data_IF_129196967018
#
_entry.id   IF_129196967018
#
_cell.length_a   1.000
_cell.length_b   1.000
_cell.length_c   1.000
_cell.angle_alpha   90.00
_cell.angle_beta   90.00
_cell.angle_gamma   90.00
#
_symmetry.space_group_name_H-M   'P 1'
#
loop_
_entity.id
_entity.type
_entity.pdbx_description
1 polymer ?
#
# COMPACT_ATOMS: atom_id res chain seq x y z
N UNK A 1 5.88 -19.15 17.75
CA UNK A 1 7.82 -19.18 18.06
C UNK A 1 8.53 -18.50 16.77
N UNK A 2 7.62 -17.81 15.35
CA UNK A 2 8.75 -17.04 14.94
C UNK A 2 9.45 -15.93 15.64
N UNK A 3 8.54 -15.58 16.51
CA UNK A 3 8.85 -13.95 17.34
C UNK A 3 10.36 -13.80 18.03
N UNK A 4 10.47 -15.59 18.71
CA UNK A 4 11.95 -15.74 19.37
C UNK A 4 12.75 -15.51 18.56
N UNK A 5 12.71 -16.25 17.15
CA UNK A 5 14.06 -16.28 16.40
C UNK A 5 14.33 -14.53 15.98
N UNK A 6 13.61 -14.07 15.77
CA UNK A 6 13.35 -12.71 15.44
C UNK A 6 14.25 -11.60 16.59
N UNK A 7 14.02 -12.36 18.05
CA UNK A 7 14.78 -11.84 19.03
C UNK A 7 15.75 -11.96 19.38
N UNK A 8 15.91 -13.55 18.95
CA UNK A 8 17.80 -13.78 18.78
C UNK A 8 18.71 -13.70 17.85
N UNK A 9 18.08 -13.08 17.08
CA UNK A 9 18.63 -12.48 16.01
C UNK A 9 19.02 -11.13 16.04
N UNK A 10 18.48 -10.64 16.49
CA UNK A 10 18.49 -9.00 16.55
C UNK A 10 19.66 -8.67 18.06
N UNK A 11 19.64 -9.92 18.52
CA UNK A 11 20.95 -9.86 20.05
C UNK A 11 22.05 -10.27 19.11
N UNK A 12 22.13 -11.17 18.39
CA UNK A 12 23.33 -11.31 17.68
C UNK A 12 24.00 -10.89 16.85
N UNK A 13 23.21 -9.59 16.32
CA UNK A 13 23.20 -8.58 15.45
C UNK A 13 23.84 -7.70 16.21
N UNK A 14 23.35 -7.34 17.79
CA UNK A 14 23.46 -6.07 18.21
C UNK A 14 25.43 -6.39 19.07
N UNK A 15 25.41 -7.85 19.70
CA UNK A 15 26.88 -8.29 19.44
C UNK A 15 27.83 -7.75 19.08
N UNK A 16 27.22 -8.19 17.72
CA UNK A 16 28.30 -8.11 16.44
C UNK A 16 29.18 -6.69 16.46
N UNK A 17 27.40 -5.98 16.07
CA UNK A 17 27.65 -4.40 16.36
C UNK A 17 28.78 -3.94 17.38
N UNK A 18 28.20 -4.36 18.47
CA UNK A 18 29.41 -3.62 19.91
C UNK A 18 30.86 -4.26 19.62
N UNK A 19 30.88 -5.50 19.09
CA UNK A 19 32.06 -6.28 19.07
C UNK A 19 32.59 -5.20 18.22
N UNK A 20 32.42 -5.23 16.77
CA UNK A 20 33.01 -4.28 15.88
C UNK A 20 33.59 -2.75 16.38
N UNK A 21 32.25 -2.47 17.01
CA UNK A 21 32.29 -0.63 16.91
C UNK A 21 33.92 -0.59 18.42
N UNK A 22 33.39 -1.24 19.81
CA UNK A 22 34.26 -1.14 20.64
C UNK A 22 36.05 -0.66 20.83
N UNK A 23 36.37 -1.49 19.47
CA UNK A 23 37.89 -1.23 19.25
C UNK A 23 38.27 0.11 18.52
N UNK A 24 37.10 0.81 18.32
CA UNK A 24 37.05 2.17 17.53
C UNK A 24 36.70 3.24 18.40
N UNK A 25 36.25 2.55 19.45
CA UNK A 25 36.01 3.68 21.07
C UNK A 25 37.01 4.41 21.31
N UNK A 26 37.77 5.48 21.55
CA UNK A 26 39.02 6.04 22.10
C UNK A 26 38.47 5.61 24.19
N UNK A 27 39.81 4.69 24.29
CA UNK A 27 39.42 4.82 25.87
C UNK A 27 40.12 6.10 26.90
N UNK A 28 38.83 6.64 27.13
CA UNK A 28 39.48 8.37 27.00
C UNK A 28 39.88 7.93 28.89
N UNK A 29 41.19 8.91 28.55
CA UNK A 29 41.68 9.58 29.72
C UNK A 29 40.75 10.83 30.22
N UNK A 30 40.38 10.90 31.02
CA UNK A 30 39.31 11.58 32.12
C UNK A 30 40.45 13.34 32.02
N UNK A 31 40.20 14.16 30.75
CA UNK A 31 40.45 15.35 30.18
C UNK A 31 40.36 15.66 28.91
N UNK A 32 39.57 15.64 28.08
CA UNK A 32 39.36 16.05 26.84
C UNK A 32 39.31 17.33 26.39
N UNK A 33 40.27 18.11 25.79
CA UNK A 33 40.12 18.96 25.04
C UNK A 33 39.25 19.13 23.66
N UNK A 34 38.37 18.93 23.68
CA UNK A 34 37.34 18.51 22.49
C UNK A 34 38.07 19.33 20.87
N UNK A 35 38.86 20.38 21.11
CA UNK A 35 39.85 20.87 19.67
C UNK A 35 40.52 19.77 19.67
N UNK A 36 41.81 18.76 20.32
CA UNK A 36 42.10 17.82 19.84
C UNK A 36 41.27 16.70 19.55
N UNK A 37 40.48 16.31 20.15
CA UNK A 37 39.75 15.22 19.78
C UNK A 37 38.80 15.36 18.37
N UNK A 38 39.04 16.53 18.11
CA UNK A 38 37.96 16.71 16.66
C UNK A 38 38.80 16.79 15.56
N UNK A 39 40.62 16.66 15.60
CA UNK A 39 41.33 16.50 14.76
C UNK A 39 41.74 15.11 14.40
N UNK A 40 41.91 14.32 15.29
CA UNK A 40 41.75 12.61 15.17
C UNK A 40 41.11 12.14 13.90
N UNK A 41 41.91 11.69 12.51
CA UNK A 41 41.87 11.00 11.77
C UNK A 41 40.39 10.22 11.63
N UNK A 42 40.74 9.29 12.73
CA UNK A 42 39.27 8.14 13.15
C UNK A 42 38.44 8.98 13.38
N UNK A 43 37.88 9.91 14.12
CA UNK A 43 37.06 10.56 14.26
C UNK A 43 36.01 11.45 13.28
N UNK A 44 36.57 11.67 12.50
CA UNK A 44 36.76 12.66 11.71
C UNK A 44 36.09 11.55 10.14
N UNK A 45 36.33 10.41 10.39
CA UNK A 45 36.12 9.26 9.38
C UNK A 45 34.69 8.38 9.66
N UNK A 46 34.18 8.52 11.26
CA UNK A 46 33.58 8.12 11.68
C UNK A 46 32.15 9.49 11.36
N UNK A 47 32.49 10.50 11.57
CA UNK A 47 31.70 11.64 11.46
C UNK A 47 31.29 11.80 9.69
N UNK A 48 32.39 11.63 8.75
CA UNK A 48 32.09 11.57 7.68
C UNK A 48 31.09 10.68 7.08
N UNK A 49 31.33 9.42 7.57
CA UNK A 49 30.42 8.19 7.25
C UNK A 49 28.59 8.53 8.11
N UNK A 50 28.72 9.16 9.08
CA UNK A 50 27.42 9.60 9.51
C UNK A 50 26.64 10.69 8.75
N UNK A 51 27.12 11.53 8.08
CA UNK A 51 27.09 12.32 7.53
C UNK A 51 26.38 11.90 5.88
N UNK A 52 27.12 11.28 5.25
CA UNK A 52 27.30 10.23 4.31
C UNK A 52 25.55 9.72 4.31
N UNK A 53 25.81 8.48 5.22
CA UNK A 53 24.62 7.69 6.04
C UNK A 53 23.49 8.66 5.88
N UNK A 54 23.08 9.77 6.47
CA UNK A 54 22.31 10.58 6.67
C UNK A 54 21.64 11.12 5.64
N UNK A 55 22.86 11.51 4.80
CA UNK A 55 22.71 12.45 3.03
C UNK A 55 21.73 11.54 2.25
N UNK A 56 22.70 9.90 2.32
CA UNK A 56 21.67 8.59 1.43
C UNK A 56 20.27 8.42 1.66
N UNK A 57 20.06 8.51 2.96
CA UNK A 57 18.71 8.43 3.72
C UNK A 57 17.91 9.15 3.47
N UNK A 58 18.52 10.47 3.50
CA UNK A 58 17.13 11.57 3.09
C UNK A 58 17.09 11.91 1.53
N UNK A 59 17.96 11.49 0.80
CA UNK A 59 18.31 11.36 -0.53
C UNK A 59 17.17 10.24 -0.98
N UNK A 60 17.17 9.28 -0.42
CA UNK A 60 16.17 8.10 -0.85
C UNK A 60 14.75 8.07 -0.26
N UNK A 61 14.64 8.72 1.04
CA UNK A 61 13.31 9.36 1.48
C UNK A 61 12.47 10.55 0.24
N UNK A 62 13.70 11.52 -0.46
CA UNK A 62 13.12 12.84 -1.05
C UNK A 62 12.77 11.90 -1.97
N UNK A 63 13.48 11.27 -2.77
CA UNK A 63 12.85 10.01 -4.02
C UNK A 63 11.91 9.19 -4.07
N UNK A 64 11.69 8.69 -2.95
CA UNK A 64 10.30 8.44 -2.49
C UNK A 64 9.25 9.35 -2.61
N UNK A 65 9.55 10.39 -1.86
CA UNK A 65 8.34 11.23 -1.71
C UNK A 65 7.98 12.09 -3.06
N UNK A 66 8.95 12.41 -3.81
CA UNK A 66 9.07 12.98 -5.33
C UNK A 66 8.50 12.16 -5.91
N UNK A 67 8.27 11.45 -6.20
CA UNK A 67 7.87 9.69 -6.70
C UNK A 67 6.35 9.86 -6.75
N UNK A 68 6.03 10.08 -5.17
CA UNK A 68 4.85 9.70 -4.37
C UNK A 68 3.95 10.93 -5.09
N UNK A 69 4.67 12.47 -4.95
CA UNK A 69 4.13 13.65 -5.12
C UNK A 69 3.44 13.72 -6.71
N UNK A 70 4.80 13.65 -7.67
CA UNK A 70 4.42 13.33 -8.86
C UNK A 70 2.82 12.60 -9.55
N UNK A 71 2.42 11.45 -8.95
CA UNK A 71 1.42 10.94 -8.41
C UNK A 71 0.20 11.92 -8.26
N UNK A 72 0.40 13.09 -7.79
CA UNK A 72 -0.82 13.92 -6.84
C UNK A 72 -1.05 15.27 -7.72
N UNK A 73 -0.37 15.26 -9.30
CA UNK A 73 -0.04 16.09 -9.80
C UNK A 73 -0.74 15.81 -11.88
N UNK A 74 -1.57 15.72 -11.80
CA UNK A 74 -1.99 15.78 -13.34
C UNK A 74 -1.89 14.12 -13.99
N UNK A 75 -3.25 13.35 -13.82
CA UNK A 75 -2.58 12.30 -14.39
C UNK A 75 -4.08 11.27 -15.00
N UNK A 76 -4.99 12.43 -15.47
CA UNK A 76 -5.96 11.55 -16.73
C UNK A 76 -5.35 10.61 -17.22
N UNK A 77 -6.16 9.38 -17.38
CA UNK A 77 -5.90 8.50 -18.30
C UNK A 77 -6.00 7.26 -17.95
N UNK A 78 -6.28 6.97 -16.36
CA UNK A 78 -7.15 5.72 -16.61
C UNK A 78 -8.34 5.48 -18.12
N UNK A 79 -7.25 4.47 -18.88
CA UNK A 79 -8.26 3.69 -20.33
C UNK A 79 -9.51 3.38 -19.31
N UNK A 80 -10.44 4.16 -19.97
CA UNK A 80 -12.10 3.62 -19.64
C UNK A 80 -12.68 3.15 -21.12
N UNK A 81 -12.24 1.61 -21.10
CA UNK A 81 -13.01 1.08 -22.20
C UNK A 81 -14.21 0.78 -21.61
N UNK A 82 -15.23 1.88 -22.45
CA UNK A 82 -16.30 2.14 -22.24
C UNK A 82 -17.36 1.49 -21.29
N UNK A 83 -16.98 1.91 -19.86
CA UNK A 83 -18.06 2.25 -18.94
C UNK A 83 -19.27 3.01 -19.70
N UNK A 84 -20.38 2.71 -19.56
CA UNK A 84 -21.54 3.33 -19.44
C UNK A 84 -22.03 4.21 -18.12
N UNK A 85 -21.74 5.30 -18.47
CA UNK A 85 -22.46 6.73 -17.92
C UNK A 85 -23.58 6.15 -16.73
N UNK A 86 -23.50 6.20 -15.74
CA UNK A 86 -24.54 5.70 -14.86
C UNK A 86 -24.90 7.72 -14.52
N UNK A 87 -26.34 8.10 -15.14
CA UNK A 87 -26.52 9.10 -14.69
C UNK A 87 -27.53 9.31 -13.59
N UNK A 88 -28.30 8.37 -13.29
CA UNK A 88 -29.32 8.42 -11.66
C UNK A 88 -28.61 7.45 -10.91
N UNK A 89 -27.79 8.03 -10.23
CA UNK A 89 -27.35 7.54 -9.06
C UNK A 89 -28.85 7.23 -7.88
N UNK A 90 -28.10 6.02 -7.13
CA UNK A 90 -28.99 5.31 -6.42
C UNK A 90 -28.30 5.18 -5.06
N UNK A 91 -26.65 4.65 -4.98
CA UNK A 91 -26.18 4.67 -4.27
C UNK A 91 -24.44 4.73 -4.33
N UNK A 92 -24.41 5.16 -3.79
CA UNK A 92 -22.60 5.14 -4.17
C UNK A 92 -21.83 4.73 -2.63
N UNK A 93 -20.43 4.35 -2.48
CA UNK A 93 -19.92 3.60 -1.04
C UNK A 93 -18.54 2.86 -1.46
N UNK A 94 -18.09 2.48 -0.62
CA UNK A 94 -17.33 1.44 -0.51
C UNK A 94 -17.39 0.29 -0.05
N UNK A 95 -16.76 -0.65 -1.00
CA UNK A 95 -17.38 -2.40 -0.52
C UNK A 95 -16.12 -3.00 -0.56
N UNK A 96 -15.55 -3.81 0.36
CA UNK A 96 -14.59 -4.59 1.16
C UNK A 96 -14.77 -6.08 0.01
N UNK A 97 -14.54 -6.19 -0.79
CA UNK A 97 -13.94 -7.58 -1.79
C UNK A 97 -12.41 -7.82 -2.07
N UNK A 98 -12.18 -8.99 -1.96
CA UNK A 98 -11.20 -9.83 -2.04
C UNK A 98 -9.99 -8.99 -1.31
N UNK A 99 -10.54 -9.10 -0.16
CA UNK A 99 -9.86 -8.67 1.01
C UNK A 99 -8.98 -7.00 0.20
N UNK A 100 -9.24 -6.20 -0.31
CA UNK A 100 -9.06 -4.77 -0.63
C UNK A 100 -10.46 -4.12 -0.87
N UNK A 101 -10.42 -2.69 -0.80
CA UNK A 101 -11.29 -1.83 -0.71
C UNK A 101 -11.64 -1.66 -2.55
N UNK A 102 -12.93 -1.03 -2.50
CA UNK A 102 -13.40 -1.22 -4.01
C UNK A 102 -14.45 0.13 -3.93
N UNK A 103 -14.63 1.02 -4.44
CA UNK A 103 -15.48 2.34 -5.24
C UNK A 103 -16.45 1.67 -6.08
N UNK A 104 -17.60 1.64 -5.28
CA UNK A 104 -18.76 0.98 -6.44
C UNK A 104 -19.86 2.36 -6.18
N UNK A 105 -20.12 2.31 -7.30
CA UNK A 105 -21.35 3.92 -7.87
C UNK A 105 -22.87 2.81 -8.42
N UNK A 106 -23.81 2.51 -7.75
CA UNK A 106 -24.45 1.86 -8.39
C UNK A 106 -26.03 2.60 -8.80
N UNK A 107 -26.80 2.36 -10.24
CA UNK A 107 -27.47 3.31 -10.38
C UNK A 107 -27.75 2.81 -12.40
N UNK A 108 -28.63 3.73 -12.74
CA UNK A 108 -29.22 3.57 -14.23
C UNK A 108 -29.00 4.62 -15.21
N UNK A 109 -28.82 4.76 -16.17
CA UNK A 109 -28.04 5.13 -17.29
C UNK A 109 -29.45 5.99 -18.04
N UNK A 110 -30.76 5.56 -17.47
CA UNK A 110 -31.72 6.29 -17.80
C UNK A 110 -33.01 5.39 -17.29
N UNK A 111 -33.88 6.84 -16.91
CA UNK A 111 -34.78 6.30 -15.72
C UNK A 111 -35.91 5.13 -15.54
N UNK A 112 -35.49 4.21 -15.41
CA UNK A 112 -36.37 2.77 -15.49
C UNK A 112 -36.26 1.88 -16.46
N UNK A 113 -34.56 2.27 -16.02
CA UNK A 113 -33.95 1.19 -17.43
C UNK A 113 -33.04 0.37 -16.31
N UNK A 114 -32.77 -0.90 -16.62
CA UNK A 114 -31.66 -1.82 -16.12
C UNK A 114 -30.12 -1.20 -15.16
N UNK A 115 -30.56 -1.02 -13.84
CA UNK A 115 -29.57 -0.48 -12.84
C UNK A 115 -28.11 -1.33 -13.21
N UNK A 116 -26.93 -0.89 -12.90
CA UNK A 116 -25.47 -1.36 -13.12
C UNK A 116 -24.81 -0.93 -12.09
N UNK A 117 -24.01 -1.54 -11.57
CA UNK A 117 -22.70 -1.27 -10.59
C UNK A 117 -21.54 -0.46 -11.32
N UNK A 118 -20.97 0.67 -11.11
CA UNK A 118 -19.84 0.73 -11.46
C UNK A 118 -18.32 0.88 -10.69
N UNK A 119 -17.58 -0.29 -11.30
CA UNK A 119 -16.76 0.11 -9.65
C UNK A 119 -15.47 0.29 -10.38
N UNK A 120 -14.67 1.03 -9.19
CA UNK A 120 -13.55 1.95 -9.72
C UNK A 120 -12.61 1.28 -8.62
N UNK A 121 -10.83 1.28 -8.48
CA UNK A 121 -10.22 0.50 -7.44
C UNK A 121 -9.39 -0.48 -8.59
N UNK A 122 -8.55 -1.54 -7.48
CA UNK A 122 -8.87 -1.32 -6.21
C UNK A 122 -7.97 -0.29 -4.98
N UNK A 123 -8.32 -0.32 -4.05
CA UNK A 123 -7.88 0.49 -3.07
C UNK A 123 -7.30 0.04 -1.96
N UNK A 124 -5.95 0.72 -1.06
CA UNK A 124 -5.62 -0.12 -0.16
C UNK A 124 -6.90 0.13 1.25
N UNK A 125 -7.18 -0.61 1.98
CA UNK A 125 -7.88 -0.95 3.40
C UNK A 125 -7.50 0.18 4.02
N UNK A 126 -6.17 0.33 4.48
CA UNK A 126 -5.65 0.76 5.57
C UNK A 126 -5.19 2.70 5.13
N UNK A 127 -4.87 2.88 3.92
CA UNK A 127 -4.42 4.26 3.78
C UNK A 127 -5.38 4.52 2.28
N UNK A 128 -6.20 3.92 2.03
CA UNK A 128 -7.39 4.72 0.50
C UNK A 128 -6.43 4.53 -0.53
N UNK A 129 -5.15 4.19 -0.59
CA UNK A 129 -4.50 4.41 -1.99
C UNK A 129 -4.74 3.77 -2.71
N UNK A 130 -4.36 3.76 -4.52
CA UNK A 130 -5.06 2.52 -5.47
C UNK A 130 -3.63 1.83 -5.30
N UNK A 131 -4.19 0.33 -5.57
CA UNK A 131 -3.44 -0.51 -5.64
C UNK A 131 -2.77 -0.71 -6.66
N UNK A 132 -1.36 -1.39 -6.99
CA UNK A 132 -0.81 -1.75 -8.01
C UNK A 132 -1.20 -2.98 -8.58
N UNK A 133 -1.56 -3.24 -9.69
CA UNK A 133 -1.70 -4.28 -10.12
C UNK A 133 -0.85 -5.19 -10.70
N UNK A 134 0.41 -4.88 -11.18
CA UNK A 134 1.87 -5.36 -11.80
C UNK A 134 2.57 -6.19 -11.29
N UNK A 135 2.75 -5.79 -9.55
CA UNK A 135 3.87 -6.22 -8.81
C UNK A 135 4.05 -8.22 -8.78
N UNK A 136 4.24 -8.93 -9.80
CA UNK A 136 4.79 -10.47 -9.32
C UNK A 136 5.79 -10.68 -8.04
N UNK A 137 5.81 -10.89 -7.35
CA UNK A 137 6.63 -11.61 -6.25
C UNK A 137 6.84 -12.98 -6.58
N UNK A 138 7.99 -13.22 -7.30
CA UNK A 138 8.80 -14.50 -7.27
C UNK A 138 8.89 -15.08 -6.22
N UNK A 139 8.31 -15.87 -5.55
CA UNK A 139 8.46 -16.67 -4.37
C UNK A 139 9.03 -18.16 -5.36
N UNK A 140 9.88 -18.81 -5.21
CA UNK A 140 10.58 -19.95 -5.91
C UNK A 140 9.84 -21.07 -6.42
N UNK A 141 8.40 -21.34 -6.29
CA UNK A 141 8.09 -22.19 -6.82
C UNK A 141 6.50 -21.78 -7.48
N UNK A 142 6.02 -20.29 -6.62
CA UNK A 142 4.54 -19.80 -7.73
C UNK A 142 4.52 -18.35 -7.64
N UNK A 143 4.22 -18.11 -9.15
CA UNK A 143 3.81 -16.46 -9.30
C UNK A 143 2.49 -16.20 -8.96
N UNK A 144 2.73 -15.79 -7.80
CA UNK A 144 1.19 -15.29 -7.08
C UNK A 144 1.26 -13.84 -7.77
N UNK A 145 0.50 -13.34 -8.78
CA UNK A 145 0.22 -11.82 -8.89
C UNK A 145 -0.70 -11.54 -7.47
N UNK A 146 0.06 -10.17 -6.74
CA UNK A 146 -0.14 -9.29 -5.75
C UNK A 146 -1.03 -8.00 -6.11
N UNK A 147 -1.54 -7.68 -4.96
CA UNK A 147 -1.94 -6.24 -4.92
C UNK A 147 -0.93 -5.48 -4.13
N UNK A 148 -0.11 -4.33 -4.40
CA UNK A 148 0.71 -3.99 -3.26
C UNK A 148 0.34 -2.66 -3.24
N UNK A 149 0.27 -1.51 -1.95
CA UNK A 149 0.07 -0.15 -1.79
C UNK A 149 1.66 0.30 -1.89
N UNK A 150 1.58 1.53 -2.36
CA UNK A 150 2.90 2.18 -2.42
C UNK A 150 2.50 3.05 -1.37
N UNK A 151 1.98 3.22 -0.72
CA UNK A 151 2.05 3.98 0.33
C UNK A 151 2.61 3.50 2.05
N UNK A 152 1.67 2.81 2.41
CA UNK A 152 1.74 1.91 3.62
C UNK A 152 2.40 0.55 3.53
N UNK A 153 2.31 -0.07 2.28
CA UNK A 153 3.27 -1.14 2.12
C UNK A 153 2.52 -2.44 2.20
N UNK A 154 1.26 -2.37 2.34
CA UNK A 154 0.20 -3.37 2.34
C UNK A 154 0.24 -4.20 0.91
N UNK A 155 0.33 -5.60 1.48
CA UNK A 155 0.01 -7.10 0.50
C UNK A 155 -1.12 -7.85 0.35
N UNK A 156 -1.47 -7.99 -0.60
CA UNK A 156 -2.40 -9.23 -0.69
C UNK A 156 -2.82 -9.82 -2.04
N UNK A 157 -2.81 -10.87 -1.62
CA UNK A 157 -3.01 -12.19 -3.03
C UNK A 157 -3.95 -11.82 -4.05
N UNK A 158 -3.68 -11.60 -5.74
CA UNK A 158 -4.97 -11.41 -5.88
C UNK A 158 -5.50 -12.38 -6.62
N UNK A 159 -6.96 -12.57 -6.66
CA UNK A 159 -7.32 -13.93 -6.70
C UNK A 159 -7.12 -14.35 -8.45
N UNK A 160 -7.06 -15.89 -8.17
CA UNK A 160 -6.26 -16.51 -9.60
C UNK A 160 -7.45 -16.56 -10.40
N UNK A 161 -9.08 -16.88 -10.33
CA UNK A 161 -9.77 -17.24 -11.26
C UNK A 161 -10.01 -16.03 -11.86
N UNK A 162 -10.33 -14.71 -10.98
CA UNK A 162 -10.80 -13.39 -11.96
C UNK A 162 -9.49 -12.43 -12.31
N UNK A 163 -8.42 -12.93 -12.22
CA UNK A 163 -7.05 -11.86 -12.77
C UNK A 163 -7.18 -10.92 -13.41
N UNK A 164 -8.22 -11.10 -14.66
CA UNK A 164 -8.48 -9.59 -15.49
C UNK A 164 -9.85 -9.51 -15.51
N UNK A 165 -10.44 -10.01 -14.76
CA UNK A 165 -12.40 -9.33 -14.68
C UNK A 165 -12.69 -9.52 -13.30
N UNK A 166 -11.73 -8.51 -12.57
CA UNK A 166 -11.94 -8.66 -10.98
C UNK A 166 -13.04 -7.35 -10.91
N UNK A 167 -12.84 -6.64 -11.49
CA UNK A 167 -14.07 -5.25 -11.67
C UNK A 167 -15.53 -5.65 -11.68
N UNK A 168 -15.60 -6.67 -12.61
CA UNK A 168 -16.77 -6.93 -13.48
C UNK A 168 -17.05 -8.28 -12.29
N UNK A 169 -16.27 -8.91 -11.48
CA UNK A 169 -16.42 -10.04 -10.78
C UNK A 169 -17.30 -9.01 -9.43
N UNK A 170 -16.85 -7.89 -8.76
CA UNK A 170 -17.11 -7.16 -7.90
C UNK A 170 -18.72 -6.28 -8.14
N UNK A 171 -18.77 -6.19 -9.75
CA UNK A 171 -19.43 -5.20 -10.33
C UNK A 171 -20.90 -6.34 -10.12
N UNK A 172 -20.92 -7.34 -10.53
CA UNK A 172 -21.90 -8.79 -10.52
C UNK A 172 -22.38 -9.14 -9.26
N UNK A 173 -21.13 -9.18 -8.02
CA UNK A 173 -22.02 -9.32 -6.53
C UNK A 173 -22.41 -8.22 -6.09
N UNK A 174 -22.07 -6.91 -6.41
CA UNK A 174 -22.86 -5.44 -5.76
C UNK A 174 -24.41 -5.35 -6.78
N UNK A 175 -24.64 -5.72 -8.09
CA UNK A 175 -25.66 -5.49 -8.55
C UNK A 175 -26.61 -6.59 -7.17
N UNK A 176 -25.96 -8.26 -7.43
CA UNK A 176 -26.95 -8.78 -7.12
C UNK A 176 -27.47 -8.47 -5.61
N UNK A 177 -26.62 -7.95 -4.98
CA UNK A 177 -26.64 -7.79 -3.21
C UNK A 177 -27.94 -6.46 -3.60
N UNK A 178 -27.91 -5.88 -4.37
CA UNK A 178 -28.96 -4.46 -4.33
C UNK A 178 -30.06 -5.24 -4.88
N UNK A 179 -30.24 -5.95 -5.85
CA UNK A 179 -31.60 -6.77 -6.17
C UNK A 179 -32.15 -7.61 -4.89
N UNK A 180 -31.06 -8.43 -4.41
CA UNK A 180 -31.66 -8.32 -3.13
C UNK A 180 -32.02 -7.65 -1.97
N UNK A 181 -31.54 -6.99 -1.99
CA UNK A 181 -32.13 -5.76 -0.68
C UNK A 181 -33.23 -4.62 -1.28
N UNK A 182 -33.43 -4.89 -2.82
CA UNK A 182 -34.68 -3.97 -3.24
C UNK A 182 -36.09 -5.00 -3.16
N UNK A 183 -35.39 -6.47 -3.24
CA UNK A 183 -36.84 -7.17 -3.49
C UNK A 183 -37.36 -7.59 -1.88
N UNK A 184 -36.26 -7.50 -0.96
CA UNK A 184 -36.47 -7.53 0.26
C UNK A 184 -37.84 -6.29 0.86
N UNK A 185 -37.46 -4.81 0.27
CA UNK A 185 -38.13 -3.65 0.70
C UNK A 185 -39.83 -3.56 0.04
N UNK A 186 -39.48 -4.35 -1.27
CA UNK A 186 -40.99 -4.56 -1.58
C UNK A 186 -42.14 -5.11 -0.91
N UNK A 187 -41.19 -6.50 -0.14
CA UNK A 187 -42.13 -7.51 0.73
C UNK A 187 -42.40 -7.20 1.67
N UNK A 188 -41.88 -5.82 2.65
CA UNK A 188 -42.34 -5.11 3.74
C UNK A 188 -43.40 -3.76 3.32
N UNK A 189 -43.32 -3.53 1.70
CA UNK A 189 -44.64 -2.53 1.35
C UNK A 189 -46.38 -3.39 1.93
N UNK A 190 -46.56 -2.35 2.74
CA UNK A 190 -48.28 -2.63 2.67
C UNK A 190 -49.00 -2.63 1.40
N UNK A 191 -50.03 -3.90 1.17
CA UNK A 191 -50.72 -3.55 -0.03
C UNK A 191 -51.20 -2.77 -0.03
N UNK A 192 -51.35 -1.89 -0.91
CA UNK A 192 -52.21 -1.13 -1.64
C UNK A 192 -53.72 -1.12 -1.92
#
# INVERSE_FOLDING_TARGET
>A
MRNRLETVVLGIIGSIITYFILPFLPTTPTAVDFLQYGNDPRVRFVLFLAVVWYGLWRGLDAFRNRRAAKKRGSGVYTFNMGQREIRFVDWSGVRRHFGVDWEVTYGSTMIGKDSMARVDGPYCPECGTELMKHEQERYIQWNRKMWKCPGCGFKHARPKEFLYEEREAVAKVVERDQEVETNRLDDLAPPS
#
